data_IF_778774184909
#
_entry.id   IF_778774184909
#
_cell.length_a   1.000
_cell.length_b   1.000
_cell.length_c   1.000
_cell.angle_alpha   90.00
_cell.angle_beta   90.00
_cell.angle_gamma   90.00
#
_symmetry.space_group_name_H-M   'P 1'
#
loop_
_entity.id
_entity.type
_entity.pdbx_description
1 polymer ?
#
# COMPACT_ATOMS: atom_id res chain seq x y z
N UNK A 1 12.06 27.44 -7.92
CA UNK A 1 12.34 25.99 -8.39
C UNK A 1 13.56 25.61 -7.32
N UNK A 2 13.23 24.71 -6.28
CA UNK A 2 13.95 23.86 -5.54
C UNK A 2 14.11 22.99 -5.14
N UNK A 3 15.18 21.86 -5.56
CA UNK A 3 15.22 20.94 -5.98
C UNK A 3 14.96 20.08 -3.81
N UNK A 4 13.88 19.26 -3.59
CA UNK A 4 14.09 18.74 -2.72
C UNK A 4 14.68 17.94 -2.95
N UNK A 5 15.46 17.22 -2.61
CA UNK A 5 15.95 16.15 -2.46
C UNK A 5 15.94 15.55 -0.92
N UNK A 6 14.67 14.20 -1.36
CA UNK A 6 14.49 13.87 0.24
C UNK A 6 15.27 12.78 -0.27
N UNK A 7 16.17 12.44 0.91
CA UNK A 7 16.72 11.03 1.24
C UNK A 7 15.86 10.07 1.99
N UNK A 8 15.08 9.71 0.95
CA UNK A 8 14.26 8.40 1.41
C UNK A 8 15.22 6.81 2.40
N UNK A 9 15.72 7.32 3.82
CA UNK A 9 15.90 5.93 4.72
C UNK A 9 14.68 5.00 4.11
N UNK A 10 15.56 3.84 3.66
CA UNK A 10 14.77 2.59 3.62
C UNK A 10 15.55 1.78 4.77
N UNK A 11 14.60 1.45 6.25
CA UNK A 11 14.95 0.31 6.93
C UNK A 11 14.25 -0.80 5.74
N UNK A 12 14.74 -1.93 5.49
CA UNK A 12 14.27 -2.58 4.25
C UNK A 12 13.16 -4.07 5.34
N UNK A 13 13.69 -3.89 6.09
CA UNK A 13 12.39 -5.09 7.05
C UNK A 13 12.60 -4.27 8.56
N UNK A 14 11.11 -4.32 8.54
CA UNK A 14 10.71 -4.02 10.30
C UNK A 14 10.96 -5.62 11.12
N UNK A 15 11.58 -5.28 12.15
CA UNK A 15 11.25 -6.75 13.11
C UNK A 15 10.01 -7.00 13.93
N UNK A 16 9.18 -5.50 13.94
CA UNK A 16 8.51 -5.44 14.56
C UNK A 16 7.18 -4.42 14.37
N UNK A 17 6.05 -4.62 14.53
CA UNK A 17 4.79 -3.72 14.06
C UNK A 17 4.96 -2.34 14.90
N UNK A 18 6.04 -2.13 16.21
CA UNK A 18 6.28 -1.14 16.39
C UNK A 18 7.52 -0.31 15.51
N UNK A 19 7.95 -0.52 15.38
CA UNK A 19 8.97 -0.19 13.95
C UNK A 19 8.80 -0.09 12.96
N UNK A 20 7.79 -0.58 12.40
CA UNK A 20 6.32 -0.47 10.99
C UNK A 20 5.66 1.04 11.25
N UNK A 21 5.29 1.11 12.46
CA UNK A 21 4.50 2.30 13.02
C UNK A 21 5.31 3.83 12.84
N UNK A 22 6.60 3.49 13.68
CA UNK A 22 7.49 4.62 13.69
C UNK A 22 8.06 5.50 12.36
N UNK A 23 8.21 3.94 11.29
CA UNK A 23 8.71 4.28 9.90
C UNK A 23 7.73 4.90 9.31
N UNK A 24 6.45 4.31 9.44
CA UNK A 24 5.35 5.35 8.85
C UNK A 24 4.90 6.35 9.24
N UNK A 25 5.04 6.81 10.69
CA UNK A 25 4.94 8.24 10.75
C UNK A 25 5.73 9.18 10.74
N UNK A 26 7.07 8.39 10.86
CA UNK A 26 8.29 9.69 9.98
C UNK A 26 8.10 10.33 8.78
N UNK A 27 7.18 9.30 7.81
CA UNK A 27 6.74 9.90 6.54
C UNK A 27 7.04 11.76 6.46
N UNK A 28 7.36 12.13 5.45
CA UNK A 28 7.64 13.43 5.74
C UNK A 28 6.04 14.35 5.61
N UNK A 29 6.09 15.25 6.38
CA UNK A 29 3.88 16.12 6.00
C UNK A 29 3.91 16.48 4.61
N UNK A 30 5.36 16.99 3.87
CA UNK A 30 4.69 17.44 2.31
C UNK A 30 4.67 16.54 1.46
N UNK A 31 4.93 14.80 2.11
CA UNK A 31 3.93 14.16 1.09
C UNK A 31 2.73 13.26 1.63
N UNK A 32 2.15 14.01 2.89
CA UNK A 32 0.83 13.68 3.37
C UNK A 32 -0.21 14.13 2.67
N UNK A 33 -0.31 14.54 1.32
CA UNK A 33 -0.77 15.02 0.63
C UNK A 33 -1.35 16.45 1.51
N UNK A 34 -2.51 17.09 0.98
CA UNK A 34 -3.23 18.63 2.24
C UNK A 34 -3.99 17.48 2.97
N UNK A 35 -4.26 18.33 3.96
CA UNK A 35 -5.14 17.70 4.93
C UNK A 35 -6.23 18.06 4.74
N UNK A 36 -6.56 17.83 3.37
CA UNK A 36 -8.38 18.00 2.75
C UNK A 36 -9.20 17.31 3.78
N UNK A 37 -9.73 17.76 4.52
CA UNK A 37 -10.77 16.16 5.73
C UNK A 37 -11.66 15.95 4.29
N UNK A 38 -12.00 16.49 3.10
CA UNK A 38 -12.95 16.29 2.21
C UNK A 38 -12.33 14.63 1.26
N UNK A 39 -11.52 13.72 2.51
CA UNK A 39 -11.01 12.59 1.55
C UNK A 39 -12.92 12.39 0.92
N UNK A 40 -12.68 11.59 -0.16
CA UNK A 40 -14.24 10.89 -1.09
C UNK A 40 -15.08 9.98 -0.28
N UNK A 41 -15.60 10.02 -0.16
CA UNK A 41 -16.68 9.42 0.96
C UNK A 41 -16.37 7.76 0.11
N UNK A 42 -15.68 6.67 0.68
CA UNK A 42 -15.96 5.14 -0.35
C UNK A 42 -16.97 4.73 -0.76
N UNK A 43 -16.78 5.10 -2.13
CA UNK A 43 -17.49 4.53 -2.90
C UNK A 43 -18.14 2.91 -2.90
N UNK A 44 -18.87 2.62 -3.19
CA UNK A 44 -19.43 1.18 -3.06
C UNK A 44 -18.45 0.26 -3.97
N UNK A 45 -17.52 -0.35 -3.46
CA UNK A 45 -16.87 -1.23 -4.44
C UNK A 45 -17.75 -2.51 -5.49
N UNK A 46 -17.23 -2.19 -6.63
CA UNK A 46 -17.87 -3.50 -7.87
C UNK A 46 -17.60 -4.71 -6.86
N UNK A 47 -17.93 -5.77 -6.63
CA UNK A 47 -17.53 -7.35 -6.44
C UNK A 47 -17.07 -8.04 -7.16
N UNK A 48 -15.65 -8.23 -7.08
CA UNK A 48 -14.36 -8.81 -7.76
C UNK A 48 -14.91 -10.01 -8.45
N UNK A 49 -14.94 -9.81 -10.12
CA UNK A 49 -15.14 -11.09 -10.83
C UNK A 49 -13.71 -11.53 -11.11
N UNK A 50 -13.57 -12.90 -10.91
CA UNK A 50 -12.93 -13.67 -11.58
C UNK A 50 -12.95 -14.43 -12.84
N UNK A 51 -12.46 -14.61 -13.74
CA UNK A 51 -13.11 -15.18 -15.33
C UNK A 51 -12.70 -16.41 -15.42
N UNK A 52 -13.22 -17.34 -15.99
CA UNK A 52 -13.21 -18.65 -15.74
C UNK A 52 -11.46 -19.04 -16.51
N UNK A 53 -10.65 -17.99 -17.47
CA UNK A 53 -9.07 -18.10 -17.47
C UNK A 53 -8.21 -18.28 -16.16
N UNK A 54 -8.75 -17.22 -15.51
CA UNK A 54 -8.00 -17.15 -14.48
C UNK A 54 -8.22 -18.04 -13.55
N UNK A 55 -9.51 -18.44 -13.40
CA UNK A 55 -9.69 -19.69 -12.28
C UNK A 55 -9.25 -21.03 -12.68
N UNK A 56 -8.88 -21.50 -14.34
CA UNK A 56 -8.55 -22.35 -14.51
C UNK A 56 -6.81 -22.69 -14.36
N UNK A 57 -6.25 -21.35 -13.93
CA UNK A 57 -4.59 -21.57 -13.37
C UNK A 57 -4.38 -22.14 -12.13
N UNK A 58 -5.43 -22.25 -11.36
CA UNK A 58 -5.18 -22.77 -9.84
C UNK A 58 -6.22 -23.77 -10.01
N UNK A 59 -7.37 -24.06 -10.24
CA UNK A 59 -8.26 -24.98 -10.20
C UNK A 59 -7.50 -26.62 -9.94
N UNK A 60 -6.50 -26.61 -10.30
CA UNK A 60 -5.96 -28.14 -10.06
C UNK A 60 -4.40 -27.79 -9.73
N UNK A 61 -4.21 -26.68 -8.65
CA UNK A 61 -3.07 -26.84 -8.02
C UNK A 61 -3.54 -26.96 -6.81
N UNK A 62 -2.79 -28.38 -6.43
CA UNK A 62 -3.32 -28.82 -5.07
C UNK A 62 -2.27 -28.32 -3.69
N UNK A 63 -1.07 -27.99 -3.86
CA UNK A 63 0.07 -26.44 -3.48
C UNK A 63 0.42 -25.48 -3.87
N UNK A 64 0.30 -24.74 -2.80
CA UNK A 64 1.01 -23.22 -3.81
C UNK A 64 2.72 -23.32 -2.88
N UNK A 65 3.70 -23.57 -3.63
CA UNK A 65 4.92 -24.09 -3.17
C UNK A 65 5.49 -22.73 -2.98
#
# INVERSE_FOLDING_TARGET
>A
MGAHTVAVVRNTEADTLAELIEDCTDLPRELRGAEDESHPEPGSATAWQVDDANYAQVADLDAYV
#
